data_IF_343563113237
#
_entry.id   IF_343563113237
#
_cell.length_a   1.000
_cell.length_b   1.000
_cell.length_c   1.000
_cell.angle_alpha   90.00
_cell.angle_beta   90.00
_cell.angle_gamma   90.00
#
_symmetry.space_group_name_H-M   'P 1'
#
loop_
_entity.id
_entity.type
_entity.pdbx_description
1 polymer ?
#
# COMPACT_ATOMS: atom_id res chain seq x y z
N UNK A 1 -1.92 8.90 74.16
CA UNK A 1 -1.01 8.21 73.31
C UNK A 1 0.19 7.69 74.65
N UNK A 2 -0.33 6.51 74.69
CA UNK A 2 0.65 5.99 76.29
C UNK A 2 1.92 5.57 75.75
N UNK A 3 2.82 6.03 76.43
CA UNK A 3 4.33 5.45 77.08
C UNK A 3 4.28 3.57 76.87
N UNK A 4 3.19 3.08 76.82
CA UNK A 4 2.87 1.65 76.85
C UNK A 4 3.08 0.86 74.97
N UNK A 5 3.17 2.09 74.42
CA UNK A 5 2.82 1.95 72.79
C UNK A 5 4.07 2.37 72.32
N UNK A 6 4.70 2.72 72.60
CA UNK A 6 5.84 3.05 72.61
C UNK A 6 6.93 1.91 72.71
N UNK A 7 6.88 1.37 73.70
CA UNK A 7 7.92 -0.33 74.07
C UNK A 7 7.47 -1.41 73.67
N UNK A 8 5.67 -1.41 72.85
CA UNK A 8 5.31 -2.26 72.27
C UNK A 8 5.92 -2.18 70.65
N UNK A 9 5.85 -1.05 70.46
CA UNK A 9 6.96 -0.75 68.41
C UNK A 9 8.42 -0.94 68.71
N UNK A 10 9.08 -0.85 69.48
CA UNK A 10 10.01 -0.65 69.97
C UNK A 10 10.60 -2.01 70.11
N UNK A 11 9.89 -2.96 70.57
CA UNK A 11 10.35 -4.24 70.68
C UNK A 11 10.01 -5.01 69.61
N UNK A 12 9.29 -4.68 68.66
CA UNK A 12 8.88 -5.30 67.49
C UNK A 12 10.10 -5.15 66.53
N UNK A 13 10.73 -3.72 66.62
CA UNK A 13 11.49 -2.86 65.63
C UNK A 13 13.19 -4.15 65.89
N UNK A 14 13.00 -4.03 67.05
CA UNK A 14 14.51 -4.52 68.19
C UNK A 14 14.08 -6.33 67.69
N UNK A 15 13.36 -7.19 67.75
CA UNK A 15 13.01 -8.46 67.30
C UNK A 15 13.16 -8.50 65.55
N UNK A 16 12.72 -7.32 65.18
CA UNK A 16 12.48 -7.37 63.44
C UNK A 16 14.35 -6.94 63.05
N UNK A 17 15.12 -5.91 63.55
CA UNK A 17 16.51 -5.58 63.57
C UNK A 17 17.10 -6.93 64.11
N UNK A 18 17.13 -7.79 65.14
CA UNK A 18 17.73 -8.63 65.35
C UNK A 18 17.46 -10.75 64.46
N UNK A 19 15.95 -10.40 63.57
CA UNK A 19 16.19 -11.56 62.46
C UNK A 19 16.91 -10.71 61.48
N UNK A 20 16.80 -9.08 61.53
CA UNK A 20 17.70 -8.75 60.13
C UNK A 20 19.23 -8.66 60.23
N UNK A 21 19.55 -8.53 61.18
CA UNK A 21 21.20 -8.56 61.93
C UNK A 21 21.45 -10.15 62.06
N UNK A 22 21.27 -10.91 60.77
CA UNK A 22 22.79 -11.95 60.65
C UNK A 22 22.68 -12.82 61.93
N UNK A 23 21.74 -14.22 62.19
CA UNK A 23 22.10 -15.30 62.33
C UNK A 23 22.85 -16.16 61.84
N UNK A 24 23.81 -15.90 61.85
CA UNK A 24 24.93 -16.91 61.69
C UNK A 24 24.91 -17.81 60.49
N UNK A 25 25.55 -17.02 59.32
CA UNK A 25 26.18 -18.02 58.63
C UNK A 25 27.23 -18.98 58.31
N UNK A 26 28.12 -18.37 59.77
CA UNK A 26 29.36 -19.11 59.93
C UNK A 26 29.02 -20.33 60.45
N UNK A 27 27.81 -19.77 61.55
CA UNK A 27 27.58 -21.21 62.20
C UNK A 27 27.03 -22.31 61.27
N UNK A 28 26.11 -21.93 60.89
CA UNK A 28 25.01 -22.94 59.93
C UNK A 28 26.51 -23.31 59.20
N UNK A 29 27.53 -23.17 58.31
CA UNK A 29 28.46 -23.53 57.47
C UNK A 29 29.39 -24.89 58.70
N UNK A 30 29.33 -24.07 59.59
CA UNK A 30 29.72 -25.21 60.82
C UNK A 30 29.04 -26.36 61.65
N UNK A 31 28.11 -25.94 61.50
CA UNK A 31 26.74 -27.41 62.49
C UNK A 31 26.61 -28.32 60.82
N UNK A 32 26.44 -27.44 59.74
CA UNK A 32 26.58 -28.28 58.35
C UNK A 32 28.08 -29.16 58.57
N UNK A 33 28.72 -28.65 58.60
CA UNK A 33 29.83 -29.70 58.61
C UNK A 33 29.87 -30.58 59.66
N UNK A 34 29.52 -30.56 60.97
CA UNK A 34 29.24 -31.34 61.81
C UNK A 34 28.52 -32.42 61.55
N UNK A 35 27.54 -32.69 61.23
CA UNK A 35 26.10 -32.98 60.85
C UNK A 35 26.68 -33.76 59.56
N UNK A 36 27.67 -33.00 58.71
CA UNK A 36 27.53 -34.52 57.39
C UNK A 36 29.26 -34.76 58.30
N UNK A 37 29.89 -34.40 59.38
CA UNK A 37 30.52 -35.72 59.59
C UNK A 37 30.08 -36.65 60.61
N UNK A 38 28.79 -36.59 61.09
CA UNK A 38 28.28 -37.76 61.99
C UNK A 38 27.43 -38.23 60.98
N UNK A 39 26.83 -38.14 60.09
CA UNK A 39 25.69 -38.59 58.92
C UNK A 39 26.22 -38.93 58.01
N UNK A 40 27.15 -39.62 57.16
CA UNK A 40 27.32 -39.72 56.37
C UNK A 40 26.80 -39.85 55.12
N UNK A 41 25.31 -40.63 55.23
CA UNK A 41 24.14 -40.86 54.18
C UNK A 41 23.39 -39.39 54.08
N UNK A 42 23.57 -38.47 55.34
CA UNK A 42 23.13 -36.74 54.65
C UNK A 42 24.16 -36.36 53.71
N UNK A 43 25.27 -36.35 53.80
CA UNK A 43 26.20 -35.95 53.07
C UNK A 43 26.17 -35.98 51.63
N UNK A 44 25.68 -37.38 51.65
CA UNK A 44 25.21 -37.88 49.91
C UNK A 44 23.98 -37.05 49.08
N UNK A 45 23.09 -37.00 50.48
CA UNK A 45 21.85 -36.12 49.93
C UNK A 45 21.66 -34.77 50.07
N UNK A 46 23.02 -34.22 50.77
CA UNK A 46 23.08 -32.68 50.26
C UNK A 46 24.51 -32.44 49.22
N UNK A 47 24.83 -33.42 48.74
CA UNK A 47 25.61 -33.36 47.45
C UNK A 47 24.94 -33.95 46.21
N UNK A 48 23.68 -34.65 46.43
CA UNK A 48 22.70 -34.63 45.40
C UNK A 48 21.84 -33.24 45.62
N UNK A 49 21.37 -32.77 46.38
CA UNK A 49 20.83 -31.26 46.22
C UNK A 49 21.90 -30.29 45.43
N UNK A 50 23.12 -30.00 45.44
CA UNK A 50 23.77 -29.15 45.37
C UNK A 50 23.90 -29.87 43.73
N UNK A 51 24.30 -30.40 43.77
CA UNK A 51 23.97 -31.01 42.02
C UNK A 51 22.99 -31.12 40.98
N UNK A 52 21.95 -31.00 42.12
CA UNK A 52 20.44 -30.97 41.28
C UNK A 52 19.97 -29.65 41.04
N UNK A 53 20.60 -28.56 42.25
CA UNK A 53 20.44 -26.83 42.09
C UNK A 53 21.60 -26.74 40.53
N UNK A 54 22.53 -27.10 40.33
CA UNK A 54 23.15 -26.93 39.50
C UNK A 54 22.45 -27.26 38.26
N UNK A 55 22.25 -28.56 38.12
CA UNK A 55 21.44 -28.57 36.49
C UNK A 55 20.39 -27.51 36.54
N UNK A 56 19.54 -27.25 37.68
CA UNK A 56 18.13 -25.80 37.38
C UNK A 56 18.59 -25.09 37.04
N UNK A 57 19.98 -24.68 37.73
CA UNK A 57 20.63 -23.14 37.24
C UNK A 57 20.90 -23.44 35.69
N UNK A 58 21.19 -24.46 35.29
CA UNK A 58 21.85 -24.22 34.11
C UNK A 58 20.75 -24.35 32.91
N UNK A 59 19.59 -25.34 33.64
CA UNK A 59 18.80 -25.50 32.41
C UNK A 59 18.10 -24.09 32.17
N UNK A 60 17.91 -23.34 33.38
CA UNK A 60 17.19 -21.87 33.99
C UNK A 60 18.12 -20.88 32.63
N UNK A 61 18.85 -20.87 32.81
CA UNK A 61 20.23 -20.47 31.68
C UNK A 61 19.97 -20.51 30.48
N UNK A 62 20.24 -21.72 30.33
CA UNK A 62 19.68 -22.56 28.86
C UNK A 62 18.37 -22.18 28.44
N UNK A 63 17.14 -22.17 29.69
CA UNK A 63 15.81 -21.94 28.69
C UNK A 63 15.95 -20.06 28.46
N UNK A 64 16.46 -19.48 29.50
CA UNK A 64 16.37 -18.12 29.47
C UNK A 64 16.87 -17.59 28.14
N UNK A 65 18.39 -18.50 27.76
CA UNK A 65 18.61 -17.90 25.95
C UNK A 65 17.95 -18.00 25.49
N UNK A 66 17.26 -19.23 24.93
CA UNK A 66 16.47 -19.92 24.42
C UNK A 66 14.88 -18.97 23.80
N UNK A 67 14.46 -18.38 25.28
CA UNK A 67 13.42 -17.44 24.97
C UNK A 67 13.27 -16.15 24.45
N UNK A 68 14.74 -15.46 25.34
CA UNK A 68 15.15 -14.12 24.93
C UNK A 68 15.32 -14.28 23.68
N UNK A 69 16.00 -14.96 22.74
CA UNK A 69 16.50 -15.28 21.22
C UNK A 69 14.74 -15.75 20.26
N UNK A 70 14.37 -16.38 20.69
CA UNK A 70 12.71 -16.36 20.25
C UNK A 70 11.91 -15.15 20.76
N UNK A 71 11.93 -14.45 21.62
CA UNK A 71 11.43 -13.08 21.44
C UNK A 71 12.02 -11.89 21.27
N UNK A 72 13.12 -12.09 20.55
CA UNK A 72 13.94 -10.81 19.75
C UNK A 72 13.65 -11.41 18.56
N UNK A 73 13.41 -12.79 18.06
CA UNK A 73 13.04 -12.79 16.48
C UNK A 73 11.90 -12.81 16.04
N UNK A 74 10.95 -12.54 17.48
CA UNK A 74 9.13 -12.33 17.01
C UNK A 74 8.95 -11.01 16.82
N UNK A 75 10.12 -10.00 17.71
CA UNK A 75 10.07 -8.33 17.91
C UNK A 75 10.65 -8.26 16.05
N UNK A 76 12.01 -8.80 15.37
CA UNK A 76 11.68 -8.40 14.58
C UNK A 76 10.79 -8.49 13.29
N UNK A 77 10.30 -10.06 13.49
CA UNK A 77 9.33 -9.89 12.68
C UNK A 77 8.02 -9.15 12.06
N UNK A 78 7.47 -9.10 13.63
CA UNK A 78 6.68 -7.76 14.18
C UNK A 78 6.96 -6.49 13.28
N UNK A 79 8.19 -5.81 13.47
CA UNK A 79 9.02 -4.87 12.73
C UNK A 79 8.57 -5.04 11.38
N UNK A 80 9.18 -5.86 10.66
CA UNK A 80 9.47 -6.49 9.21
C UNK A 80 7.75 -6.50 8.55
N UNK A 81 6.81 -7.18 9.22
CA UNK A 81 5.46 -7.14 9.08
C UNK A 81 4.76 -5.46 8.98
N UNK A 82 5.50 -4.54 9.53
CA UNK A 82 5.14 -3.37 9.60
C UNK A 82 5.14 -2.89 8.71
N UNK A 83 6.95 -2.57 8.10
CA UNK A 83 7.79 -2.39 7.38
C UNK A 83 6.78 -2.24 6.36
N UNK A 84 6.43 -3.95 5.94
CA UNK A 84 6.15 -4.33 4.50
C UNK A 84 4.28 -3.53 4.33
N UNK A 85 3.81 -4.04 5.46
CA UNK A 85 2.23 -3.11 5.35
C UNK A 85 2.24 -1.83 4.97
N UNK A 86 3.27 -0.85 5.62
CA UNK A 86 3.31 0.41 5.67
C UNK A 86 3.81 0.69 3.95
N UNK A 87 4.97 0.06 3.65
CA UNK A 87 4.91 0.06 1.43
C UNK A 87 4.12 -0.21 0.76
N UNK A 88 3.56 -1.56 1.33
CA UNK A 88 2.22 -1.90 0.49
C UNK A 88 1.17 -0.98 0.32
N UNK A 89 0.68 -0.17 1.46
CA UNK A 89 -0.31 0.62 1.76
C UNK A 89 0.04 2.38 1.01
N UNK A 90 1.41 2.72 0.79
CA UNK A 90 2.17 3.83 0.51
C UNK A 90 2.13 3.33 -1.23
N UNK A 91 2.38 2.19 -1.42
CA UNK A 91 1.97 1.74 -2.83
C UNK A 91 0.71 2.03 -3.74
N UNK A 92 -0.10 1.76 -2.69
CA UNK A 92 -1.58 1.05 -2.95
C UNK A 92 -2.10 2.35 -3.12
N UNK A 93 -1.55 3.23 -1.93
CA UNK A 93 -2.19 4.44 -1.87
C UNK A 93 -1.66 5.48 -3.25
N UNK A 94 -0.53 5.41 -3.71
CA UNK A 94 -0.06 6.00 -4.86
C UNK A 94 -0.67 5.78 -5.98
N UNK A 95 -0.97 4.34 -6.21
CA UNK A 95 -1.76 3.83 -7.84
C UNK A 95 -2.80 4.74 -7.61
N UNK A 96 -3.66 4.60 -6.37
CA UNK A 96 -5.27 5.32 -6.06
C UNK A 96 -5.41 7.01 -6.51
N UNK A 97 -4.34 7.38 -6.02
CA UNK A 97 -4.17 8.95 -6.20
C UNK A 97 -3.21 9.38 -7.54
N UNK A 98 -2.47 8.64 -7.80
CA UNK A 98 -2.33 9.09 -9.42
C UNK A 98 -2.70 8.06 -10.73
N UNK A 99 -2.98 6.75 -10.28
CA UNK A 99 -3.52 6.03 -11.75
C UNK A 99 -5.06 6.18 -12.23
N UNK A 100 -5.76 6.44 -10.80
CA UNK A 100 -7.31 6.11 -11.15
C UNK A 100 -8.20 7.46 -11.79
N UNK A 101 -7.54 8.78 -11.27
CA UNK A 101 -7.47 10.36 -12.03
C UNK A 101 -7.05 9.85 -12.88
N UNK A 102 -5.79 9.61 -13.38
CA UNK A 102 -5.87 9.78 -15.03
C UNK A 102 -6.36 8.95 -15.88
N UNK A 103 -6.66 7.79 -15.69
CA UNK A 103 -7.75 6.73 -16.13
C UNK A 103 -8.81 7.60 -16.23
N UNK A 104 -9.31 8.26 -15.27
CA UNK A 104 -10.78 8.82 -15.46
C UNK A 104 -10.82 9.80 -16.31
N UNK A 105 -9.99 11.07 -16.53
CA UNK A 105 -9.75 11.93 -17.32
C UNK A 105 -9.29 11.60 -18.48
N UNK A 106 -8.75 10.34 -18.66
CA UNK A 106 -8.86 9.70 -20.16
C UNK A 106 -10.02 9.12 -20.53
N UNK A 107 -10.82 8.65 -19.64
CA UNK A 107 -12.17 8.11 -20.32
C UNK A 107 -13.15 9.34 -20.93
N UNK A 108 -12.85 10.33 -20.01
CA UNK A 108 -13.52 11.83 -19.92
C UNK A 108 -13.03 12.34 -21.62
N UNK A 109 -11.93 12.30 -21.84
CA UNK A 109 -11.31 12.93 -23.08
C UNK A 109 -11.52 12.02 -24.15
N UNK A 110 -11.95 10.09 -24.00
CA UNK A 110 -12.24 9.80 -24.89
C UNK A 110 -13.61 9.69 -25.41
N UNK A 111 -14.64 10.02 -24.58
CA UNK A 111 -16.22 10.79 -24.90
C UNK A 111 -16.04 12.01 -25.50
N UNK A 112 -15.15 12.96 -25.12
CA UNK A 112 -15.03 14.19 -25.93
C UNK A 112 -14.64 13.89 -27.31
N UNK A 113 -13.40 13.03 -27.66
CA UNK A 113 -13.47 12.57 -29.11
C UNK A 113 -13.92 11.90 -29.88
N UNK A 114 -14.88 10.97 -29.10
CA UNK A 114 -15.85 10.18 -30.13
C UNK A 114 -17.37 11.24 -30.16
N UNK A 115 -16.91 12.20 -29.44
CA UNK A 115 -18.34 13.17 -29.60
C UNK A 115 -17.97 13.97 -30.65
N UNK A 116 -16.80 14.71 -31.10
CA UNK A 116 -16.14 15.22 -31.88
C UNK A 116 -15.94 14.84 -32.96
N UNK A 117 -15.34 13.54 -33.47
CA UNK A 117 -15.18 12.27 -34.35
C UNK A 117 -16.78 12.59 -35.32
N UNK A 118 -18.08 12.40 -34.29
CA UNK A 118 -19.28 11.81 -34.75
C UNK A 118 -19.56 13.17 -35.25
N UNK A 119 -19.46 14.73 -34.95
CA UNK A 119 -19.78 15.57 -35.49
C UNK A 119 -18.94 16.14 -36.64
N UNK A 120 -17.78 15.35 -36.86
CA UNK A 120 -17.38 15.76 -38.03
C UNK A 120 -17.39 14.87 -39.17
N UNK A 121 -18.22 13.65 -38.76
CA UNK A 121 -18.48 12.46 -39.30
C UNK A 121 -19.54 13.18 -40.30
N UNK A 122 -20.66 13.73 -39.50
CA UNK A 122 -22.50 14.12 -39.64
C UNK A 122 -21.72 15.30 -40.55
N UNK A 123 -20.93 16.35 -40.75
CA UNK A 123 -20.52 17.41 -41.20
C UNK A 123 -19.34 17.05 -42.35
N UNK A 124 -18.99 15.83 -42.79
CA UNK A 124 -18.53 15.35 -43.93
C UNK A 124 -19.71 14.45 -44.47
N UNK A 125 -20.72 14.62 -44.33
CA UNK A 125 -21.54 13.58 -44.48
C UNK A 125 -22.46 14.69 -45.23
N UNK A 126 -22.72 15.88 -45.12
CA UNK A 126 -23.52 17.14 -45.12
C UNK A 126 -22.76 17.67 -46.60
N UNK A 127 -21.27 17.71 -45.93
CA UNK A 127 -20.70 18.32 -48.03
C UNK A 127 -20.96 17.08 -48.61
N UNK A 128 -20.58 16.26 -48.35
CA UNK A 128 -20.38 15.20 -49.21
C UNK A 128 -21.74 15.31 -50.16
N UNK A 129 -22.74 15.39 -49.75
CA UNK A 129 -24.09 15.29 -50.42
C UNK A 129 -24.50 16.87 -50.98
N UNK A 130 -24.10 17.70 -50.39
CA UNK A 130 -23.72 19.46 -51.22
C UNK A 130 -22.99 19.08 -52.38
N UNK A 131 -21.70 18.72 -52.39
CA UNK A 131 -20.83 18.35 -53.84
C UNK A 131 -21.75 17.91 -54.33
N UNK A 132 -22.18 16.72 -54.38
CA UNK A 132 -23.35 15.66 -55.02
C UNK A 132 -24.13 16.77 -55.74
N UNK A 133 -25.03 17.67 -54.92
CA UNK A 133 -26.18 18.00 -55.07
C UNK A 133 -25.77 18.99 -56.30
N UNK A 134 -24.76 20.27 -55.65
CA UNK A 134 -24.53 20.98 -57.31
C UNK A 134 -23.90 20.53 -58.29
N UNK A 135 -22.72 19.35 -57.96
CA UNK A 135 -22.35 18.44 -59.46
C UNK A 135 -24.17 17.84 -60.12
N UNK A 136 -24.46 17.58 -59.77
CA UNK A 136 -25.94 17.03 -60.30
C UNK A 136 -26.74 17.97 -61.17
N UNK A 137 -26.69 19.43 -60.48
CA UNK A 137 -26.90 20.36 -60.87
C UNK A 137 -26.17 21.16 -61.95
N UNK A 138 -25.12 21.30 -62.21
CA UNK A 138 -24.08 21.46 -63.13
C UNK A 138 -24.21 20.70 -64.32
N UNK A 139 -24.04 19.23 -63.64
CA UNK A 139 -24.62 18.46 -65.08
C UNK A 139 -25.75 18.02 -66.22
N UNK A 140 -26.57 19.23 -65.55
CA UNK A 140 -28.32 19.71 -66.06
C UNK A 140 -27.64 20.93 -67.10
N UNK A 141 -26.94 21.50 -67.10
CA UNK A 141 -26.76 23.11 -67.43
C UNK A 141 -27.95 23.52 -68.22
N UNK A 142 -27.98 22.28 -69.45
CA UNK A 142 -28.46 23.11 -70.57
C UNK A 142 -29.99 22.63 -70.57
N UNK A 143 -30.19 21.49 -69.68
CA UNK A 143 -31.95 21.46 -68.85
C UNK A 143 -31.94 22.56 -68.18
N UNK A 144 -31.44 23.06 -67.67
CA UNK A 144 -31.86 24.29 -66.68
C UNK A 144 -31.29 25.76 -67.17
N UNK A 145 -31.26 25.67 -68.12
CA UNK A 145 -30.75 27.24 -69.16
C UNK A 145 -29.94 28.09 -68.22
N UNK A 146 -28.75 27.33 -66.96
CA UNK A 146 -27.64 28.20 -66.32
C UNK A 146 -27.25 28.91 -67.23
N UNK A 147 -26.73 30.11 -66.79
CA UNK A 147 -26.15 31.17 -67.45
C UNK A 147 -24.56 30.66 -67.19
N UNK A 148 -23.73 31.48 -67.99
CA UNK A 148 -22.29 31.30 -67.62
C UNK A 148 -22.27 31.64 -66.54
N UNK A 149 -22.32 32.60 -66.06
CA UNK A 149 -22.24 33.15 -64.44
C UNK A 149 -22.47 32.54 -63.18
N UNK A 150 -23.61 32.03 -63.48
CA UNK A 150 -24.74 30.87 -62.26
C UNK A 150 -23.40 29.86 -62.47
N UNK A 151 -22.70 29.42 -63.79
CA UNK A 151 -22.00 28.12 -63.95
C UNK A 151 -20.27 28.75 -63.05
N UNK A 152 -20.08 29.60 -63.15
CA UNK A 152 -18.71 29.78 -62.60
C UNK A 152 -18.64 29.89 -61.22
N UNK A 153 -20.09 30.43 -60.55
CA UNK A 153 -20.48 30.24 -59.11
C UNK A 153 -20.05 29.22 -58.68
N UNK A 154 -20.79 28.16 -59.45
CA UNK A 154 -21.11 26.85 -58.62
C UNK A 154 -19.74 26.06 -58.93
N UNK A 155 -19.10 26.43 -59.64
CA UNK A 155 -17.45 25.79 -59.49
C UNK A 155 -16.91 26.57 -58.62
N UNK A 156 -17.11 27.49 -58.68
CA UNK A 156 -16.32 28.01 -57.23
C UNK A 156 -16.41 27.59 -55.92
N UNK A 157 -18.00 27.40 -55.74
CA UNK A 157 -18.54 26.83 -54.23
C UNK A 157 -18.66 25.67 -53.77
N UNK A 158 -18.01 24.74 -55.76
CA UNK A 158 -17.64 23.05 -55.21
C UNK A 158 -16.08 23.16 -54.59
N UNK A 159 -15.53 24.23 -55.46
CA UNK A 159 -13.98 24.10 -55.22
C UNK A 159 -13.41 24.48 -53.18
N UNK A 160 -14.73 25.12 -53.05
CA UNK A 160 -14.47 25.39 -51.30
C UNK A 160 -15.38 24.51 -50.51
N UNK A 161 -16.08 23.30 -51.03
CA UNK A 161 -16.80 22.47 -50.51
C UNK A 161 -15.86 21.13 -50.78
N UNK A 162 -15.13 20.68 -51.85
CA UNK A 162 -14.15 20.18 -51.72
C UNK A 162 -12.41 20.04 -50.97
N UNK A 163 -12.50 21.18 -51.00
CA UNK A 163 -11.23 21.85 -49.83
C UNK A 163 -11.35 21.40 -48.23
N UNK A 164 -13.07 22.33 -48.09
CA UNK A 164 -13.54 21.44 -46.57
C UNK A 164 -13.86 20.07 -46.62
N UNK A 165 -13.90 19.34 -47.67
CA UNK A 165 -14.39 17.62 -47.35
C UNK A 165 -12.92 17.55 -47.10
N UNK A 166 -11.99 17.55 -47.69
CA UNK A 166 -10.75 17.00 -47.46
C UNK A 166 -9.52 17.88 -46.55
N UNK A 167 -10.03 18.70 -45.99
CA UNK A 167 -9.57 19.25 -44.67
C UNK A 167 -10.18 18.09 -43.31
N UNK A 168 -11.95 18.14 -43.59
CA UNK A 168 -12.54 17.21 -42.20
C UNK A 168 -11.92 16.45 -42.68
N UNK A 169 -11.67 15.24 -43.81
CA UNK A 169 -11.34 14.13 -43.68
C UNK A 169 -10.14 13.65 -43.03
N UNK A 170 -8.66 14.64 -43.53
CA UNK A 170 -7.99 14.66 -42.12
C UNK A 170 -8.42 14.67 -40.91
N UNK A 171 -8.91 15.58 -40.28
CA UNK A 171 -9.63 15.95 -38.96
C UNK A 171 -10.46 14.54 -38.57
N UNK A 172 -10.56 14.15 -39.06
CA UNK A 172 -11.57 12.08 -39.06
C UNK A 172 -10.40 11.65 -38.65
N UNK A 173 -9.49 11.31 -39.69
CA UNK A 173 -8.34 10.44 -39.27
C UNK A 173 -7.46 10.99 -38.58
N UNK A 174 -7.52 11.81 -37.75
CA UNK A 174 -6.47 12.42 -36.49
C UNK A 174 -7.39 12.35 -35.39
N UNK A 175 -8.92 12.41 -35.08
CA UNK A 175 -9.44 12.05 -34.31
C UNK A 175 -9.28 10.41 -34.04
N UNK A 176 -10.06 10.02 -35.11
CA UNK A 176 -9.48 8.09 -35.12
C UNK A 176 -8.28 7.55 -34.31
N UNK A 177 -6.74 8.14 -34.84
CA UNK A 177 -5.67 8.15 -34.09
C UNK A 177 -5.68 8.58 -32.73
N UNK A 178 -6.48 9.16 -32.48
CA UNK A 178 -6.15 9.87 -31.10
C UNK A 178 -7.43 8.91 -30.26
N UNK A 179 -8.22 8.29 -30.73
CA UNK A 179 -8.96 7.49 -29.80
C UNK A 179 -8.46 5.90 -29.87
N UNK A 180 -7.33 5.47 -30.79
CA UNK A 180 -6.90 4.13 -30.65
C UNK A 180 -5.97 4.89 -29.70
N UNK A 181 -5.45 5.67 -29.93
CA UNK A 181 -4.25 5.89 -28.51
C UNK A 181 -4.67 5.94 -26.96
N UNK A 182 -5.56 6.66 -27.14
CA UNK A 182 -6.46 6.98 -25.52
C UNK A 182 -7.23 5.44 -25.26
N UNK A 183 -7.62 4.61 -26.39
CA UNK A 183 -7.62 3.04 -25.92
C UNK A 183 -6.76 2.15 -25.40
N UNK A 184 -5.77 2.46 -26.16
CA UNK A 184 -4.50 1.69 -25.69
C UNK A 184 -3.55 2.25 -24.16
N UNK A 185 -3.75 3.45 -24.00
CA UNK A 185 -3.79 4.02 -22.74
C UNK A 185 -4.84 3.38 -21.60
N UNK A 186 -5.50 3.29 -21.91
CA UNK A 186 -6.74 3.05 -21.01
C UNK A 186 -6.47 1.60 -20.58
N UNK A 187 -5.69 0.47 -21.80
CA UNK A 187 -5.57 -0.66 -21.63
C UNK A 187 -4.45 -1.03 -21.12
N UNK A 188 -3.41 -0.40 -21.28
CA UNK A 188 -2.29 -0.31 -20.35
C UNK A 188 -2.58 -0.32 -18.80
N UNK A 189 -3.21 1.21 -18.22
CA UNK A 189 -3.36 1.10 -17.05
C UNK A 189 -4.52 0.63 -16.52
N UNK A 190 -5.15 -0.59 -16.88
CA UNK A 190 -5.96 -1.55 -16.31
C UNK A 190 -5.44 -1.96 -15.45
N UNK A 191 -4.82 -1.63 -13.91
CA UNK A 191 -4.71 -2.50 -12.63
C UNK A 191 -5.24 -2.95 -12.35
N UNK A 192 -5.54 -4.87 -12.16
CA UNK A 192 -6.43 -5.23 -11.56
C UNK A 192 -6.36 -4.97 -10.20
#
# INVERSE_FOLDING_TARGET
>A
MDLRSYGFILSILVIFFIALSGCDMKNRAALEKEIVSYDSSFRSVLTERDSLQKNLDALTQEYNAKFFKIDDQINVLKHAKLVLRNEYSNKSNSIKNNIIPYRDKLKENLKRLKSSLREKEKEQHTIKRDIKEITDLMDKKERLGLTTEEFVVWKKKLAILEDKRLAIEKEITNYNKEIEIANFKLKVLNVR
#
